data_IF_676597509599
#
_entry.id   IF_676597509599
#
_cell.length_a   1.000
_cell.length_b   1.000
_cell.length_c   1.000
_cell.angle_alpha   90.00
_cell.angle_beta   90.00
_cell.angle_gamma   90.00
#
_symmetry.space_group_name_H-M   'P 1'
#
loop_
_entity.id
_entity.type
_entity.pdbx_description
1 polymer ?
#
# COMPACT_ATOMS: atom_id res chain seq x y z
N UNK A 1 -6.01 8.15 -6.25
CA UNK A 1 -5.73 6.98 -5.61
C UNK A 1 -5.92 5.76 -6.13
N UNK A 2 -6.82 5.21 -6.95
CA UNK A 2 -6.62 3.66 -7.66
C UNK A 2 -5.71 3.22 -8.62
N UNK A 3 -5.45 4.58 -9.66
CA UNK A 3 -4.35 4.08 -10.92
C UNK A 3 -2.48 4.02 -9.67
N UNK A 4 -2.68 5.03 -8.65
CA UNK A 4 -1.47 5.02 -7.57
C UNK A 4 -1.17 3.75 -7.07
N UNK A 5 -2.10 3.39 -7.11
CA UNK A 5 -1.98 1.85 -5.97
C UNK A 5 -1.90 0.46 -6.62
N UNK A 6 -2.52 0.61 -7.90
CA UNK A 6 -1.91 0.03 -8.88
C UNK A 6 -0.85 0.13 -9.33
N UNK A 7 -0.23 1.26 -9.18
CA UNK A 7 1.10 1.61 -9.76
C UNK A 7 2.00 1.01 -8.86
N UNK A 8 1.89 0.93 -7.63
CA UNK A 8 2.41 0.65 -6.14
C UNK A 8 2.83 -1.19 -6.87
N UNK A 9 1.55 -1.39 -6.84
CA UNK A 9 1.48 -2.91 -6.96
C UNK A 9 2.19 -3.91 -8.59
N UNK A 10 2.30 -3.17 -9.17
CA UNK A 10 3.26 -3.11 -10.57
C UNK A 10 4.37 -3.02 -9.88
N UNK A 11 5.18 -2.47 -9.67
CA UNK A 11 6.64 -2.05 -8.82
C UNK A 11 6.91 -2.67 -8.33
N UNK A 12 5.84 -3.77 -6.73
CA UNK A 12 6.77 -4.27 -6.11
C UNK A 12 6.43 -5.83 -7.01
N UNK A 13 5.40 -6.19 -8.04
CA UNK A 13 5.80 -7.04 -8.73
C UNK A 13 6.69 -6.91 -9.46
N UNK A 14 7.35 -6.37 -10.17
CA UNK A 14 9.32 -6.24 -10.72
C UNK A 14 9.75 -6.56 -10.27
N UNK A 15 9.28 -5.84 -8.79
CA UNK A 15 11.28 -5.98 -7.69
C UNK A 15 10.98 -8.01 -7.53
N UNK A 16 9.34 -8.48 -7.56
CA UNK A 16 9.97 -9.83 -6.71
C UNK A 16 10.62 -10.50 -7.73
N UNK A 17 10.65 -10.11 -9.10
CA UNK A 17 11.17 -10.99 -9.54
C UNK A 17 12.43 -10.69 -10.14
N UNK A 18 13.11 -9.33 -10.34
CA UNK A 18 14.44 -8.61 -10.02
C UNK A 18 15.67 -8.75 -9.25
N UNK A 19 16.70 -9.39 -9.72
CA UNK A 19 17.96 -9.55 -9.21
C UNK A 19 19.08 -8.30 -9.35
N UNK A 20 18.80 -7.66 -10.32
CA UNK A 20 19.58 -6.32 -10.56
C UNK A 20 19.74 -4.92 -9.49
N UNK A 21 20.18 -4.81 -8.97
CA UNK A 21 20.82 -3.86 -8.13
C UNK A 21 20.26 -2.46 -8.26
N UNK A 22 20.76 -2.33 -9.32
CA UNK A 22 20.47 -0.80 -10.24
C UNK A 22 19.04 -0.53 -10.91
N UNK A 23 18.26 -1.88 -11.31
CA UNK A 23 16.70 -1.96 -11.66
C UNK A 23 16.22 -1.70 -10.23
N UNK A 24 16.91 -2.36 -9.08
CA UNK A 24 15.88 -2.47 -7.86
C UNK A 24 15.95 -0.90 -6.85
N UNK A 25 17.37 -0.80 -7.08
CA UNK A 25 16.87 1.07 -6.43
C UNK A 25 16.13 1.86 -7.43
N UNK A 26 16.15 1.85 -8.78
CA UNK A 26 14.94 2.78 -9.55
C UNK A 26 13.60 2.38 -9.04
N UNK A 27 13.73 1.47 -8.87
CA UNK A 27 11.88 0.47 -8.56
C UNK A 27 11.62 1.41 -6.99
N UNK A 28 13.09 1.33 -6.27
CA UNK A 28 12.67 1.74 -4.43
C UNK A 28 12.70 3.43 -4.54
N UNK A 29 13.28 4.35 -5.53
CA UNK A 29 12.95 5.32 -6.17
C UNK A 29 11.65 5.68 -6.80
N UNK A 30 11.08 4.88 -7.86
CA UNK A 30 10.06 5.17 -8.04
C UNK A 30 8.58 4.74 -7.14
N UNK A 31 9.08 4.31 -6.09
CA UNK A 31 7.65 3.91 -5.36
C UNK A 31 8.19 4.64 -4.09
N UNK A 32 9.19 5.44 -4.03
CA UNK A 32 9.14 6.86 -2.98
C UNK A 32 8.00 7.74 -3.27
N UNK A 33 8.85 8.19 -4.61
CA UNK A 33 7.91 9.15 -5.68
C UNK A 33 6.64 9.27 -5.13
N UNK A 34 5.63 7.90 -5.68
CA UNK A 34 4.37 7.62 -5.75
C UNK A 34 3.78 8.25 -4.14
N UNK A 35 4.75 7.60 -3.71
CA UNK A 35 4.29 7.50 -2.01
C UNK A 35 3.97 8.96 -1.69
N UNK A 36 5.01 10.16 -2.08
CA UNK A 36 5.02 11.50 -1.88
C UNK A 36 4.15 12.21 -2.69
N UNK A 37 4.22 11.62 -3.93
CA UNK A 37 2.84 11.99 -4.72
C UNK A 37 1.28 12.09 -3.87
N UNK A 38 1.00 10.96 -3.44
CA UNK A 38 0.04 10.89 -2.70
C UNK A 38 -0.40 11.32 -1.48
N UNK A 39 0.70 11.75 -0.59
CA UNK A 39 0.49 12.33 0.24
C UNK A 39 0.59 14.30 0.01
N UNK A 40 1.08 14.02 -0.68
CA UNK A 40 0.73 15.83 -1.23
C UNK A 40 -0.44 15.92 -1.64
N UNK A 41 -1.19 15.14 -2.35
CA UNK A 41 -2.33 14.83 -2.79
C UNK A 41 -3.58 14.63 -1.62
N UNK A 42 -3.21 13.77 -0.30
CA UNK A 42 -4.18 14.08 0.73
C UNK A 42 -3.91 15.34 1.11
N UNK A 43 -2.19 15.96 1.35
CA UNK A 43 -2.38 17.49 2.00
C UNK A 43 -3.44 18.58 1.50
N UNK A 44 -3.23 18.34 0.05
CA UNK A 44 -4.34 19.66 -0.76
C UNK A 44 -5.76 19.22 -0.50
N UNK A 45 -6.12 18.00 -0.75
CA UNK A 45 -7.46 17.71 -0.31
C UNK A 45 -8.30 17.47 0.41
N UNK A 46 -6.91 16.84 1.70
CA UNK A 46 -7.82 16.53 2.73
C UNK A 46 -7.09 16.99 4.31
N UNK A 47 -6.79 18.05 4.21
CA UNK A 47 -5.73 18.48 5.34
C UNK A 47 -6.62 18.16 6.70
N UNK A 48 -7.68 17.88 6.77
CA UNK A 48 -7.77 17.53 8.39
C UNK A 48 -7.68 15.94 8.26
N UNK A 49 -7.03 14.89 7.28
CA UNK A 49 -6.31 13.92 7.16
C UNK A 49 -5.16 14.05 7.51
N UNK A 50 -4.60 14.83 6.91
CA UNK A 50 -3.27 15.19 7.27
C UNK A 50 -2.41 15.49 8.52
N UNK A 51 -3.33 16.13 9.46
CA UNK A 51 -3.19 16.08 10.80
C UNK A 51 -3.09 15.44 11.95
N UNK A 52 -2.14 14.77 11.86
CA UNK A 52 -1.71 13.25 12.76
C UNK A 52 -2.09 12.06 12.53
N UNK A 53 -2.21 11.66 11.37
CA UNK A 53 -2.42 10.38 10.63
C UNK A 53 -0.80 9.64 9.67
N UNK A 54 -0.40 8.60 10.16
CA UNK A 54 0.01 7.83 9.34
C UNK A 54 0.39 8.14 7.49
N UNK A 55 1.63 8.36 7.36
CA UNK A 55 1.77 9.36 5.89
C UNK A 55 0.75 7.72 5.30
N UNK A 56 -0.17 8.34 4.33
CA UNK A 56 -0.87 7.59 3.69
C UNK A 56 -0.83 6.84 2.31
N UNK A 57 0.27 7.54 1.57
CA UNK A 57 0.96 6.80 0.63
C UNK A 57 1.35 5.92 1.19
N UNK A 58 2.18 5.89 2.56
CA UNK A 58 3.26 4.86 3.23
C UNK A 58 2.19 3.49 3.23
N UNK A 59 1.10 3.74 4.07
CA UNK A 59 -0.13 2.85 3.98
C UNK A 59 -0.69 1.95 3.07
N UNK A 60 -0.73 2.73 1.67
CA UNK A 60 -1.62 2.12 0.30
C UNK A 60 -0.48 2.01 -0.30
N UNK A 61 1.02 1.99 -0.29
CA UNK A 61 2.28 1.17 0.11
C UNK A 61 2.25 -0.35 0.26
N UNK A 62 2.35 0.06 1.78
CA UNK A 62 2.11 -1.65 2.09
C UNK A 62 0.88 -2.25 1.91
N UNK A 63 -0.34 -1.73 1.59
CA UNK A 63 -1.37 -2.68 0.82
C UNK A 63 -1.29 -3.46 -0.57
N UNK A 64 -0.37 -2.55 -1.12
CA UNK A 64 0.13 -3.12 -2.52
C UNK A 64 1.30 -4.09 -2.29
N UNK A 65 1.86 -3.59 -1.75
CA UNK A 65 3.15 -4.78 -1.36
C UNK A 65 2.52 -6.47 -0.86
N UNK A 66 1.82 -6.01 0.29
CA UNK A 66 0.67 -7.18 0.43
C UNK A 66 -0.26 -8.13 -0.12
N UNK A 67 -0.44 -7.45 -1.13
CA UNK A 67 -1.54 -7.99 -2.28
C UNK A 67 -0.55 -8.66 -3.35
N UNK A 68 0.93 -8.00 -3.70
CA UNK A 68 1.76 -8.79 -4.36
C UNK A 68 2.21 -10.01 -3.84
N UNK A 69 2.95 -10.15 -2.19
CA UNK A 69 2.91 -11.34 -1.50
C UNK A 69 1.73 -12.29 -1.44
N UNK A 70 0.77 -12.08 -1.23
CA UNK A 70 -0.51 -12.95 -1.28
C UNK A 70 -0.86 -13.69 -2.51
N UNK A 71 -0.82 -12.75 -4.04
CA UNK A 71 -0.90 -13.45 -4.96
C UNK A 71 0.43 -14.36 -5.50
N UNK A 72 1.90 -14.41 -5.21
CA UNK A 72 2.85 -14.87 -4.95
C UNK A 72 3.02 -16.41 -4.34
N UNK A 73 2.30 -15.98 -3.00
CA UNK A 73 1.98 -17.14 -2.42
C UNK A 73 1.04 -18.49 -2.94
N UNK A 74 0.06 -17.76 -3.33
CA UNK A 74 -0.74 -19.18 -4.23
C UNK A 74 0.19 -19.11 -5.51
N UNK A 75 0.34 -18.71 -6.15
CA UNK A 75 1.54 -18.95 -6.96
C UNK A 75 2.32 -20.24 -6.72
N UNK A 76 3.25 -20.11 -5.89
CA UNK A 76 4.42 -20.73 -5.19
C UNK A 76 4.35 -21.24 -4.75
N UNK A 77 3.14 -21.91 -3.80
CA UNK A 77 2.52 -22.68 -2.41
C UNK A 77 1.44 -23.28 -2.56
N UNK A 78 0.72 -22.90 -3.32
CA UNK A 78 -1.11 -23.03 -3.98
C UNK A 78 -1.68 -22.78 -2.39
N UNK A 79 -3.33 -22.22 -2.98
CA UNK A 79 -3.99 -21.38 -2.66
C UNK A 79 -4.79 -22.05 -1.23
N UNK A 80 -4.46 -23.36 -1.19
CA UNK A 80 -4.48 -23.72 0.95
C UNK A 80 -3.48 -23.79 1.42
N UNK A 81 -2.28 -23.39 1.14
CA UNK A 81 -1.11 -23.36 2.03
C UNK A 81 -1.37 -22.14 3.35
N UNK A 82 -0.64 -22.95 4.67
CA UNK A 82 -0.73 -22.30 5.45
C UNK A 82 0.08 -20.61 5.29
N UNK A 83 1.23 -20.43 4.53
CA UNK A 83 1.54 -19.36 4.07
C UNK A 83 0.98 -18.40 3.15
N UNK A 84 0.29 -18.86 1.99
CA UNK A 84 -1.21 -18.00 1.57
C UNK A 84 -1.95 -17.80 2.42
N UNK A 85 -2.68 -18.32 3.51
CA UNK A 85 -3.42 -17.84 4.41
C UNK A 85 -3.12 -16.98 5.71
N UNK A 86 -1.78 -16.90 5.68
CA UNK A 86 -0.91 -16.09 6.52
C UNK A 86 -0.65 -14.71 5.60
N UNK A 87 -0.30 -14.71 4.16
CA UNK A 87 -0.18 -13.27 3.28
C UNK A 87 -1.79 -12.76 3.09
N UNK A 88 -2.70 -13.63 2.88
CA UNK A 88 -4.11 -12.81 2.85
C UNK A 88 -4.30 -12.03 4.01
N UNK A 89 -3.90 -13.08 5.15
CA UNK A 89 -4.56 -12.46 6.39
C UNK A 89 -3.76 -11.35 6.73
N UNK A 90 -2.62 -11.02 6.80
CA UNK A 90 -2.21 -9.94 6.67
C UNK A 90 -2.45 -8.79 6.18
N UNK A 91 -2.38 -9.12 4.49
CA UNK A 91 -3.32 -8.40 3.90
C UNK A 91 -5.16 -7.44 4.51
N UNK A 92 -5.46 -8.12 5.05
CA UNK A 92 -7.17 -8.32 5.91
C UNK A 92 -6.84 -6.93 6.84
N UNK A 93 -5.48 -7.11 7.70
CA UNK A 93 -5.31 -6.49 8.74
C UNK A 93 -5.26 -4.89 7.74
N UNK A 94 -4.57 -5.08 7.14
CA UNK A 94 -3.63 -3.56 6.52
C UNK A 94 -5.52 -3.10 6.01
N UNK A 95 -5.67 -3.69 5.31
CA UNK A 95 -7.30 -3.21 4.97
C UNK A 95 -8.06 -2.19 6.06
N UNK A 96 -7.88 -3.06 7.11
CA UNK A 96 -9.43 -3.16 8.38
C UNK A 96 -8.48 -1.72 8.86
N UNK A 97 -7.22 -1.92 9.49
CA UNK A 97 -6.60 -0.52 9.44
C UNK A 97 -6.55 0.77 8.61
N UNK A 98 -6.90 1.09 7.41
CA UNK A 98 -7.30 1.68 6.59
C UNK A 98 -8.50 1.98 6.30
N UNK A 99 -9.45 1.19 6.67
CA UNK A 99 -10.74 1.61 6.64
C UNK A 99 -11.41 2.11 8.24
N UNK A 100 -10.16 2.38 9.46
CA UNK A 100 -10.35 2.84 10.47
C UNK A 100 -9.79 3.96 10.46
N UNK A 101 -8.77 4.35 9.58
CA UNK A 101 -8.17 5.57 9.55
C UNK A 101 -8.89 6.45 8.85
N UNK A 102 -10.08 6.22 7.42
CA UNK A 102 -10.38 6.51 6.63
C UNK A 102 -12.16 7.07 7.12
N UNK A 103 -12.26 6.72 8.41
CA UNK A 103 -13.33 6.54 9.48
C UNK A 103 -13.41 7.66 10.32
N UNK A 104 -12.14 7.45 10.65
CA UNK A 104 -11.77 8.61 11.76
C UNK A 104 -11.30 9.68 11.00
N UNK A 105 -10.80 10.01 10.08
CA UNK A 105 -10.80 11.31 8.91
C UNK A 105 -12.42 11.87 8.84
N UNK A 106 -13.03 11.06 8.24
CA UNK A 106 -14.45 11.24 8.04
C UNK A 106 -14.95 12.01 9.21
N UNK A 107 -15.23 11.39 10.58
CA UNK A 107 -15.61 11.52 11.97
C UNK A 107 -14.71 12.94 12.23
N UNK A 108 -13.48 12.84 12.26
CA UNK A 108 -12.80 14.24 12.37
C UNK A 108 -13.72 15.80 11.51
N UNK A 109 -13.55 15.51 10.04
CA UNK A 109 -14.65 16.50 9.72
C UNK A 109 -15.71 16.91 9.98
N UNK A 110 -16.99 16.01 10.22
CA UNK A 110 -17.89 16.05 10.91
C UNK A 110 -18.25 17.05 12.26
N UNK A 111 -17.06 17.33 12.95
CA UNK A 111 -16.75 17.76 14.37
C UNK A 111 -16.18 19.59 14.15
N UNK A 112 -15.88 19.36 13.06
CA UNK A 112 -14.65 20.93 12.56
C UNK A 112 -15.86 22.01 11.62
#
# INVERSE_FOLDING_TARGET
MLRSAHALAELHDRRSTSRDPLFVAEIDRRRSELIDDIDEWVERELPAAAIGADSIGVVVDRMARAWVQANLAIDREGARSDNTHKHWYHLAELVDGYTDLVSAVADGRRRS
#
